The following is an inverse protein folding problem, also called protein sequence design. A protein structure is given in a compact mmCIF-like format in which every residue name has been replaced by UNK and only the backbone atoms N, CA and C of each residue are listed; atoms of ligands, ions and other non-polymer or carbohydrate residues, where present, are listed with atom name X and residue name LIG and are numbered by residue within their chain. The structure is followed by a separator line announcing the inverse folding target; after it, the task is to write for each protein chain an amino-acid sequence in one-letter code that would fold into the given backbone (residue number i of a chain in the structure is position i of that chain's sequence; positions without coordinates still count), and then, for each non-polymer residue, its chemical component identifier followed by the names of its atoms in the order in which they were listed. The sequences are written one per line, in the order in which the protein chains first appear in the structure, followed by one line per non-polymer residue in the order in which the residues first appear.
data_IF_284128554694
#
_entry.id   IF_284128554694
#
_cell.length_a   1.000
_cell.length_b   1.000
_cell.length_c   1.000
_cell.angle_alpha   90.00
_cell.angle_beta   90.00
_cell.angle_gamma   90.00
#
_symmetry.space_group_name_H-M   'P 1'
#
loop_
_entity.id
_entity.type
_entity.pdbx_description
1 polymer ?
#
# COMPACT_ATOMS: atom_id res chain seq x y z
N UNK A 1 14.25 -27.67 -25.88
CA UNK A 1 14.09 -26.31 -25.44
C UNK A 1 12.85 -26.16 -24.96
N UNK A 2 12.62 -27.08 -23.52
CA UNK A 2 11.50 -27.25 -22.67
C UNK A 2 12.20 -26.15 -21.33
N UNK A 3 13.00 -26.06 -20.56
CA UNK A 3 13.65 -25.67 -19.78
C UNK A 3 13.75 -24.29 -19.85
N UNK A 4 14.10 -23.26 -20.74
CA UNK A 4 14.07 -22.35 -21.00
C UNK A 4 13.24 -21.25 -20.75
N UNK A 5 11.65 -21.64 -21.38
CA UNK A 5 10.52 -20.58 -20.60
C UNK A 5 10.60 -20.89 -19.35
N UNK A 6 10.21 -21.90 -17.83
CA UNK A 6 10.24 -21.61 -16.48
C UNK A 6 11.37 -21.25 -16.23
N UNK A 7 12.31 -21.10 -16.91
CA UNK A 7 13.79 -20.64 -16.29
C UNK A 7 13.86 -18.83 -16.18
N UNK A 8 13.47 -18.70 -17.37
CA UNK A 8 12.79 -17.04 -17.91
C UNK A 8 11.82 -16.39 -17.11
N UNK A 9 10.15 -17.54 -16.74
CA UNK A 9 9.55 -17.13 -15.80
C UNK A 9 10.44 -16.75 -13.91
N UNK A 10 10.86 -18.15 -13.74
CA UNK A 10 11.52 -17.98 -12.31
C UNK A 10 12.55 -16.72 -11.95
N UNK A 11 13.39 -16.40 -13.10
CA UNK A 11 14.19 -15.52 -13.13
C UNK A 11 13.28 -14.26 -13.08
N UNK A 12 12.50 -13.47 -13.87
CA UNK A 12 11.71 -12.89 -13.70
C UNK A 12 10.95 -12.59 -12.27
N UNK A 13 9.86 -13.41 -11.84
CA UNK A 13 9.28 -13.52 -10.93
C UNK A 13 10.18 -13.26 -9.65
N UNK A 14 11.16 -13.40 -9.84
CA UNK A 14 12.35 -13.39 -8.37
C UNK A 14 13.21 -11.90 -8.67
N UNK A 15 13.21 -11.74 -9.74
CA UNK A 15 13.53 -9.58 -10.09
C UNK A 15 12.80 -9.00 -9.55
N UNK A 16 10.92 -9.42 -9.98
CA UNK A 16 9.75 -8.89 -9.39
C UNK A 16 9.78 -8.59 -7.80
N UNK A 17 10.16 -9.77 -7.43
CA UNK A 17 10.25 -9.52 -6.03
C UNK A 17 10.86 -8.89 -5.65
N UNK A 18 12.11 -8.47 -6.05
CA UNK A 18 13.01 -8.03 -5.05
C UNK A 18 13.28 -6.56 -5.24
N UNK A 19 12.42 -6.14 -6.65
CA UNK A 19 11.95 -4.79 -6.89
C UNK A 19 11.39 -4.15 -5.53
N UNK A 20 9.82 -5.33 -5.34
CA UNK A 20 8.95 -4.63 -4.50
C UNK A 20 9.83 -4.38 -3.21
N UNK A 21 10.55 -5.38 -2.67
CA UNK A 21 11.71 -5.42 -1.49
C UNK A 21 12.14 -4.16 -1.11
N UNK A 22 12.99 -3.37 -1.96
CA UNK A 22 13.13 -2.20 -2.34
C UNK A 22 12.26 -1.15 -2.27
N UNK A 23 11.37 -1.02 -3.16
CA UNK A 23 9.73 -0.20 -3.04
C UNK A 23 9.36 -0.25 -1.57
N UNK A 24 9.71 -0.87 -1.15
CA UNK A 24 8.50 -1.36 0.59
C UNK A 24 9.57 -0.95 1.63
N UNK A 25 10.82 -0.78 1.13
CA UNK A 25 11.82 -0.34 2.54
C UNK A 25 11.74 1.07 1.86
N UNK A 26 11.29 1.72 0.75
CA UNK A 26 11.53 3.21 0.84
C UNK A 26 10.33 4.05 1.65
N UNK A 27 9.24 2.86 1.08
CA UNK A 27 7.77 3.33 1.67
C UNK A 27 7.73 3.29 3.30
N UNK A 28 8.82 2.42 4.04
CA UNK A 28 8.52 2.34 5.15
C UNK A 28 9.48 3.38 6.14
N UNK A 29 10.40 3.48 5.36
CA UNK A 29 11.28 4.64 5.98
C UNK A 29 10.62 6.01 5.63
N UNK A 30 10.35 6.26 4.68
CA UNK A 30 9.54 7.71 4.62
C UNK A 30 8.19 7.98 5.52
N UNK A 31 7.54 6.86 5.86
CA UNK A 31 5.97 6.58 6.44
C UNK A 31 6.82 6.60 8.04
N UNK A 32 7.49 6.13 8.49
CA UNK A 32 8.21 6.18 10.06
C UNK A 32 8.70 8.22 10.02
N UNK A 33 9.76 8.05 8.84
CA UNK A 33 10.05 9.84 9.14
C UNK A 33 8.94 10.82 9.63
N UNK A 34 7.49 10.40 8.70
CA UNK A 34 6.59 11.49 9.36
C UNK A 34 5.10 10.69 10.23
N UNK A 35 6.57 10.28 11.43
CA UNK A 35 5.57 9.74 12.33
C UNK A 35 4.69 8.70 12.05
N UNK A 36 3.90 8.18 10.85
CA UNK A 36 2.53 7.74 10.88
C UNK A 36 3.27 6.09 11.29
N UNK A 37 4.37 5.29 11.35
CA UNK A 37 4.87 4.46 11.69
C UNK A 37 5.86 4.12 12.80
N UNK A 38 5.57 3.04 14.02
CA UNK A 38 6.84 3.05 14.54
C UNK A 38 8.15 3.30 14.03
N UNK A 39 8.96 4.13 15.49
CA UNK A 39 10.86 4.62 14.91
C UNK A 39 11.37 3.17 14.24
N UNK A 40 10.78 2.10 15.13
CA UNK A 40 11.62 0.73 14.96
C UNK A 40 11.72 0.33 14.05
N UNK A 41 10.99 0.13 13.05
CA UNK A 41 11.15 0.19 11.29
C UNK A 41 11.44 0.72 10.60
N UNK A 42 12.07 2.32 11.05
CA UNK A 42 13.32 3.09 10.21
C UNK A 42 14.48 2.63 11.17
N UNK A 43 14.93 2.36 11.35
CA UNK A 43 16.48 2.01 12.25
C UNK A 43 17.22 1.47 10.79
N UNK A 44 18.00 1.77 9.79
CA UNK A 44 18.88 1.61 8.92
C UNK A 44 19.98 1.05 9.74
N UNK A 45 20.46 -0.21 8.99
CA UNK A 45 21.83 -0.85 10.09
C UNK A 45 22.86 0.27 9.50
N UNK A 46 23.84 0.58 10.63
CA UNK A 46 24.89 1.46 10.23
C UNK A 46 25.78 1.16 9.40
N UNK A 47 25.92 0.13 9.02
CA UNK A 47 26.92 -0.71 8.57
C UNK A 47 26.85 -1.07 6.99
N UNK A 48 25.52 -1.34 6.65
CA UNK A 48 25.32 -1.85 5.30
C UNK A 48 23.65 -1.16 4.54
N UNK A 49 23.49 -0.05 5.60
CA UNK A 49 22.47 1.12 5.20
C UNK A 49 21.24 0.67 4.46
N UNK A 50 20.90 -0.63 5.27
CA UNK A 50 19.82 -1.02 4.72
C UNK A 50 18.37 -1.36 6.11
N UNK A 51 17.40 -1.12 5.25
CA UNK A 51 16.43 -0.80 6.79
C UNK A 51 15.89 -2.57 6.74
N UNK A 52 16.38 -3.01 7.74
CA UNK A 52 16.49 -4.31 8.01
C UNK A 52 15.11 -4.57 8.77
N UNK A 53 14.96 -3.60 9.90
CA UNK A 53 13.50 -4.37 10.49
C UNK A 53 12.45 -3.79 9.67
N UNK A 54 12.20 -2.82 8.92
CA UNK A 54 10.81 -2.82 8.13
C UNK A 54 10.80 -4.01 6.53
N UNK A 55 12.26 -4.20 6.27
CA UNK A 55 11.83 -5.43 5.14
C UNK A 55 12.00 -6.59 5.80
N UNK A 56 12.30 -6.67 7.18
CA UNK A 56 11.60 -8.16 7.89
C UNK A 56 10.46 -8.18 8.09
N UNK A 57 9.88 -7.30 8.84
CA UNK A 57 7.76 -7.14 8.99
C UNK A 57 7.41 -6.95 7.44
N UNK A 58 7.74 -6.57 6.07
CA UNK A 58 7.06 -6.79 4.91
C UNK A 58 6.82 -8.64 4.39
N UNK A 59 8.26 -8.80 4.94
CA UNK A 59 8.51 -10.17 4.42
C UNK A 59 7.90 -11.28 5.26
N UNK A 60 7.76 -10.99 6.66
CA UNK A 60 6.89 -11.60 7.71
C UNK A 60 5.24 -11.50 7.90
N UNK A 61 4.84 -10.11 6.97
CA UNK A 61 3.20 -9.82 6.97
C UNK A 61 2.81 -10.91 5.46
N UNK A 62 3.77 -11.07 4.39
CA UNK A 62 4.30 -11.34 3.31
C UNK A 62 4.03 -12.72 2.95
N UNK A 63 4.75 -13.46 4.43
CA UNK A 63 5.14 -14.73 4.15
C UNK A 63 3.48 -15.11 4.83
N UNK A 64 2.81 -14.74 6.05
CA UNK A 64 1.67 -15.31 6.74
C UNK A 64 0.50 -14.95 5.47
N UNK A 65 0.27 -13.88 4.59
CA UNK A 65 -0.75 -13.90 3.80
C UNK A 65 -1.14 -15.02 2.73
N UNK A 66 0.57 -15.76 2.20
CA UNK A 66 0.93 -16.68 1.20
C UNK A 66 0.23 -17.86 2.04
N UNK A 67 0.67 -17.74 3.26
CA UNK A 67 0.29 -19.65 3.69
C UNK A 67 -1.13 -19.54 3.72
N UNK A 68 -2.69 -17.93 4.07
CA UNK A 68 -3.43 -18.51 4.39
C UNK A 68 -4.68 -18.00 3.15
N UNK A 69 -3.61 -17.69 2.08
CA UNK A 69 -4.64 -16.91 1.04
C UNK A 69 -4.49 -18.22 -0.36
N UNK A 70 -5.22 -18.24 -0.77
CA UNK A 70 -5.04 -18.99 -2.50
C UNK A 70 -4.68 -17.89 -3.48
N UNK A 71 -4.07 -18.25 -4.69
CA UNK A 71 -3.94 -17.33 -5.35
C UNK A 71 -4.59 -16.35 -6.11
N UNK A 72 -6.31 -16.39 -6.42
CA UNK A 72 -7.32 -16.07 -6.97
C UNK A 72 -7.68 -14.75 -5.88
N UNK A 73 -8.09 -15.36 -4.87
CA UNK A 73 -8.59 -15.12 -3.59
C UNK A 73 -7.28 -13.72 -3.44
N UNK A 74 -5.95 -13.62 -3.75
CA UNK A 74 -5.00 -12.69 -2.83
C UNK A 74 -5.46 -11.71 -4.23
N UNK A 75 -5.33 -12.15 -5.35
CA UNK A 75 -5.35 -11.20 -6.65
C UNK A 75 -6.77 -10.39 -6.60
N UNK A 76 -7.76 -10.86 -5.71
CA UNK A 76 -8.89 -10.57 -5.64
C UNK A 76 -8.81 -9.13 -4.32
N UNK A 77 -8.68 -9.80 -3.71
CA UNK A 77 -8.00 -8.61 -2.25
C UNK A 77 -7.10 -7.63 -3.00
N UNK A 78 -6.21 -7.98 -3.33
CA UNK A 78 -4.74 -6.53 -3.64
C UNK A 78 -5.68 -5.92 -5.09
N UNK A 79 -6.03 -6.15 -5.85
CA UNK A 79 -7.37 -5.43 -6.57
C UNK A 79 -8.02 -4.25 -5.94
N UNK A 80 -9.01 -5.42 -5.30
CA UNK A 80 -9.84 -4.27 -4.73
C UNK A 80 -8.68 -3.25 -3.85
N UNK A 81 -7.88 -3.51 -3.14
CA UNK A 81 -7.60 -2.66 -1.79
C UNK A 81 -6.81 -1.47 -3.18
N UNK A 82 -5.75 -2.08 -4.30
CA UNK A 82 -5.20 -0.94 -5.09
C UNK A 82 -6.02 0.11 -5.61
N UNK A 83 -7.08 -0.44 -6.12
CA UNK A 83 -8.32 0.45 -6.64
C UNK A 83 -9.08 1.49 -5.97
N UNK A 84 -9.25 1.29 -4.41
CA UNK A 84 -9.77 2.55 -3.25
C UNK A 84 -8.60 3.14 -3.03
N UNK A 85 -7.32 2.86 -2.98
CA UNK A 85 -6.57 3.73 -2.84
C UNK A 85 -6.16 4.22 -4.35
N UNK A 86 -6.08 4.15 -5.31
CA UNK A 86 -6.46 5.06 -6.53
C UNK A 86 -7.33 5.95 -6.76
N UNK A 87 -8.72 5.25 -6.43
CA UNK A 87 -10.07 6.47 -5.99
C UNK A 87 -9.53 7.11 -5.32
N UNK A 88 -9.25 7.11 -4.00
CA UNK A 88 -8.54 7.75 -3.48
C UNK A 88 -7.75 9.24 -3.51
N UNK A 89 -6.88 8.76 -4.24
CA UNK A 89 -5.53 9.59 -4.86
C UNK A 89 -6.30 10.70 -5.98
N UNK A 90 -7.22 9.74 -6.60
CA UNK A 90 -8.01 10.62 -7.30
C UNK A 90 -9.04 12.05 -7.47
N UNK A 91 -9.32 11.56 -6.47
CA UNK A 91 -10.77 12.48 -5.37
C UNK A 91 -9.58 13.27 -4.43
N UNK A 92 -8.47 13.10 -4.00
CA UNK A 92 -7.67 13.88 -2.93
C UNK A 92 -7.12 14.88 -4.09
N UNK A 93 -6.91 14.73 -5.59
CA UNK A 93 -6.63 15.79 -6.42
C UNK A 93 -7.85 16.72 -7.06
N UNK A 94 -9.01 15.95 -6.81
CA UNK A 94 -10.00 16.67 -7.34
C UNK A 94 -10.25 17.47 -5.51
N UNK A 95 -9.94 17.53 -4.61
CA UNK A 95 -10.17 18.33 -3.66
C UNK A 95 -8.88 19.34 -3.72
N UNK A 96 -8.07 18.70 -3.77
CA UNK A 96 -6.94 19.70 -3.61
C UNK A 96 -6.81 21.08 -5.03
N UNK A 97 -7.48 20.92 -6.32
CA UNK A 97 -7.84 21.83 -6.99
C UNK A 97 -8.68 22.52 -6.61
N UNK A 98 -9.81 22.39 -5.93
CA UNK A 98 -10.57 23.39 -4.96
C UNK A 98 -9.65 23.95 -3.72
N UNK A 99 -9.67 23.17 -2.86
CA UNK A 99 -9.00 24.01 -1.59
C UNK A 99 -7.15 24.77 -1.95
N UNK A 100 -6.70 23.93 -2.98
CA UNK A 100 -5.69 24.48 -3.25
C UNK A 100 -5.05 25.36 -4.44
N UNK A 101 -5.93 26.63 -5.01
CA UNK A 101 -6.10 26.99 -6.55
C UNK A 101 -4.92 27.18 -6.86
N UNK A 102 -4.31 28.11 -6.26
CA UNK A 102 -2.80 29.00 -6.38
C UNK A 102 -1.62 28.51 -6.40
N UNK A 103 -1.42 27.11 -6.20
CA UNK A 103 -0.08 26.76 -5.94
C UNK A 103 0.36 26.16 -7.55
N UNK A 104 1.70 27.11 -7.81
CA UNK A 104 2.41 26.61 -9.03
C UNK A 104 2.26 25.23 -9.16
N UNK A 105 1.34 24.77 -10.24
CA UNK A 105 1.29 23.48 -10.56
C UNK A 105 2.51 23.65 -12.28
N UNK A 106 3.57 23.16 -12.34
CA UNK A 106 4.44 22.77 -13.63
C UNK A 106 3.56 21.47 -14.94
N UNK A 107 2.52 20.58 -14.27
CA UNK A 107 1.69 19.60 -14.86
C UNK A 107 0.62 20.57 -14.67
N UNK A 108 -0.11 20.37 -15.88
CA UNK A 108 -1.52 20.64 -15.60
C UNK A 108 -2.60 19.72 -16.49
N UNK A 109 -3.11 18.21 -15.66
CA UNK A 109 -3.65 17.31 -16.24
C UNK A 109 -5.05 17.87 -16.80
N UNK A 110 -5.66 17.42 -17.74
CA UNK A 110 -6.84 17.45 -17.88
C UNK A 110 -8.12 17.27 -16.82
N UNK A 111 -9.27 17.90 -16.46
CA UNK A 111 -10.06 17.34 -15.42
C UNK A 111 -10.82 16.11 -15.69
N UNK A 112 -10.90 16.00 -16.94
CA UNK A 112 -12.01 14.50 -17.31
C UNK A 112 -11.03 13.59 -16.90
N UNK A 113 -9.70 13.14 -16.91
CA UNK A 113 -8.74 12.03 -16.46
C UNK A 113 -9.14 11.93 -15.19
N UNK A 114 -8.80 12.90 -14.48
CA UNK A 114 -9.09 11.99 -12.75
C UNK A 114 -10.92 12.07 -12.63
N UNK A 115 -11.64 12.34 -13.56
CA UNK A 115 -13.05 11.87 -12.76
C UNK A 115 -13.34 10.58 -13.55
N UNK A 116 -13.12 10.37 -15.04
CA UNK A 116 -12.96 9.72 -15.57
C UNK A 116 -12.44 7.97 -14.80
N UNK A 117 -11.59 8.07 -14.39
CA UNK A 117 -10.56 7.08 -13.21
C UNK A 117 -11.41 7.13 -12.04
N UNK A 118 -11.49 8.35 -11.33
CA UNK A 118 -12.76 7.93 -10.42
C UNK A 118 -13.97 7.26 -10.10
N UNK A 119 -14.43 7.46 -11.76
CA UNK A 119 -15.77 6.44 -12.14
C UNK A 119 -15.63 5.17 -12.27
N UNK A 120 -14.33 4.59 -12.89
CA UNK A 120 -13.70 3.42 -13.11
C UNK A 120 -14.04 2.73 -11.48
N UNK A 121 -12.79 3.49 -10.76
CA UNK A 121 -12.48 2.86 -9.79
C UNK A 121 -13.51 2.81 -8.57
N UNK A 122 -14.66 3.67 -8.82
CA UNK A 122 -15.95 3.40 -8.05
C UNK A 122 -16.54 1.83 -8.53
N UNK A 123 -16.86 1.94 -10.08
CA UNK A 123 -17.30 0.90 -10.64
C UNK A 123 -16.45 -0.65 -10.61
N UNK A 124 -15.20 -0.35 -10.12
CA UNK A 124 -14.33 -1.50 -10.09
C UNK A 124 -14.57 -1.92 -8.19
N UNK A 125 -14.75 -0.99 -7.55
CA UNK A 125 -15.05 -1.28 -6.20
C UNK A 125 -16.48 -1.97 -5.91
N UNK A 126 -17.54 -1.73 -6.68
CA UNK A 126 -18.90 -2.62 -6.47
C UNK A 126 -19.17 -3.26 -7.29
N UNK A 127 -18.00 -3.91 -8.72
CA UNK A 127 -18.73 -4.53 -9.02
C UNK A 127 -18.08 -6.19 -8.56
N UNK A 128 -17.25 -5.92 -8.01
CA UNK A 128 -16.65 -7.59 -7.39
C UNK A 128 -17.89 -7.64 -6.17
N UNK A 129 -18.45 -6.52 -5.34
CA UNK A 129 -19.41 -6.91 -4.21
C UNK A 129 -20.61 -7.17 -4.81
N UNK A 130 -20.68 -7.21 -6.06
CA UNK A 130 -21.93 -7.86 -6.15
C UNK A 130 -21.93 -9.16 -7.13
N UNK A 131 -20.59 -9.20 -7.96
CA UNK A 131 -20.64 -10.63 -8.47
C UNK A 131 -19.97 -11.60 -7.34
N UNK A 132 -19.64 -11.23 -6.35
CA UNK A 132 -19.22 -12.78 -5.46
C UNK A 132 -19.23 -12.13 -4.16
N UNK A 133 -20.43 -11.92 -3.12
CA UNK A 133 -20.29 -11.70 -2.04
C UNK A 133 -19.45 -12.52 -1.32
N UNK A 134 -18.21 -12.55 -1.58
CA UNK A 134 -17.38 -13.39 -0.58
C UNK A 134 -16.69 -12.61 0.61
N UNK A 135 -16.39 -13.21 1.47
CA UNK A 135 -15.60 -12.59 3.21
C UNK A 135 -14.54 -12.31 2.81
N UNK A 136 -13.51 -11.87 1.92
CA UNK A 136 -12.93 -11.65 1.72
C UNK A 136 -12.62 -9.76 1.40
N UNK A 137 -13.95 -9.08 0.65
CA UNK A 137 -14.28 -7.78 0.55
C UNK A 137 -14.75 -7.51 2.14
N UNK A 138 -15.12 -7.72 3.03
CA UNK A 138 -15.26 -7.75 3.93
C UNK A 138 -14.10 -7.73 5.27
N UNK A 139 -13.05 -8.63 5.00
CA UNK A 139 -11.47 -8.60 5.58
C UNK A 139 -10.60 -7.06 4.89
N UNK A 140 -11.04 -7.30 3.68
CA UNK A 140 -10.25 -5.93 3.17
C UNK A 140 -10.87 -4.63 3.53
N UNK A 141 -11.99 -4.24 3.95
CA UNK A 141 -13.00 -3.13 4.27
C UNK A 141 -12.85 -3.33 5.95
N UNK A 142 -12.64 -4.65 6.17
CA UNK A 142 -12.35 -4.20 8.00
C UNK A 142 -10.85 -4.24 8.14
N UNK A 143 -9.75 -4.04 7.12
CA UNK A 143 -8.41 -3.93 7.18
C UNK A 143 -8.33 -2.69 7.15
N UNK A 144 -9.12 -1.80 6.08
CA UNK A 144 -9.02 -0.60 5.47
C UNK A 144 -9.73 0.19 6.76
N UNK A 145 -10.52 0.14 7.64
CA UNK A 145 -10.84 0.15 8.81
C UNK A 145 -10.43 0.33 10.23
N UNK A 146 -9.90 -0.98 10.10
CA UNK A 146 -8.99 -1.09 11.20
C UNK A 146 -7.75 -0.11 11.25
N UNK A 147 -6.86 -0.32 10.23
CA UNK A 147 -5.30 0.89 9.30
C UNK A 147 -6.14 2.13 10.02
N UNK A 148 -7.80 2.82 9.81
CA UNK A 148 -8.08 4.02 10.13
C UNK A 148 -8.13 4.08 11.85
N UNK A 149 -8.71 2.90 11.95
CA UNK A 149 -8.54 2.35 13.84
C UNK A 149 -7.71 2.72 14.07
N UNK A 150 -6.44 2.69 14.19
CA UNK A 150 -4.72 2.17 14.03
C UNK A 150 -4.06 4.10 13.82
N UNK A 151 -5.08 4.63 12.98
CA UNK A 151 -4.23 5.72 12.37
C UNK A 151 -4.88 7.20 13.68
N UNK A 152 -6.19 7.09 14.32
CA UNK A 152 -6.84 7.51 15.08
C UNK A 152 -5.98 7.39 16.26
N UNK A 153 -5.53 6.41 17.20
CA UNK A 153 -4.46 6.55 18.69
C UNK A 153 -3.42 6.91 18.09
N UNK A 154 -2.53 6.23 16.89
CA UNK A 154 -1.06 6.70 17.26
C UNK A 154 -0.70 8.42 16.27
N UNK A 155 -1.72 8.67 15.12
CA UNK A 155 -1.13 9.48 14.76
C UNK A 155 -2.32 11.19 15.38
N UNK A 156 -3.60 10.97 15.42
CA UNK A 156 -4.10 12.35 16.37
C UNK A 156 -4.47 12.08 17.56
N UNK A 157 -3.83 10.79 18.47
CA UNK A 157 -3.78 11.12 19.85
C UNK A 157 -2.28 11.28 20.42
N UNK A 158 -1.58 10.76 19.53
CA UNK A 158 -0.14 10.82 20.08
C UNK A 158 0.55 9.97 21.21
N UNK A 159 0.04 8.65 21.24
CA UNK A 159 0.27 7.87 21.89
C UNK A 159 1.36 7.17 21.20
N UNK A 160 2.92 7.36 21.89
CA UNK A 160 3.97 6.81 21.01
C UNK A 160 4.10 6.18 22.92
N UNK A 161 4.13 4.59 22.56
CA UNK A 161 4.39 3.65 23.57
C UNK A 161 5.89 3.57 24.14
N UNK A 162 5.98 4.52 25.73
CA UNK A 162 6.70 4.94 26.69
C UNK A 162 8.38 3.96 26.37
N UNK A 163 8.29 3.08 25.84
CA UNK A 163 9.57 1.87 25.57
C UNK A 163 10.35 2.07 24.52
N UNK A 164 9.90 3.22 23.64
CA UNK A 164 10.75 3.42 22.18
C UNK A 164 11.15 5.50 22.48
N UNK A 165 11.74 4.94 23.82
CA UNK A 165 12.82 6.53 23.92
C UNK A 165 13.63 7.15 22.93
N UNK A 166 13.28 8.20 22.74
CA UNK A 166 14.28 9.10 21.86
C UNK A 166 15.44 9.49 22.07
N UNK A 167 16.75 8.64 21.58
CA UNK A 167 18.00 8.79 21.35
C UNK A 167 18.55 9.34 20.15
#
# INVERSE_FOLDING_TARGET
MAWLMPLSVAISTFGSANGTLFAAGRLCFAASREGHLLDCLSYVHVRRFTPAPGLIFHSLVAGAMVISGNIDSLIDFFSFTAWIFYGGAMLALLVMRRTRPNHPRPYKCPLIIPVLVLGISAYLIIAPIIDKPQIEYLYAAGFILAGMLVYLPFVKYGYVPKFMGKY
#
